data_IF_665168811871
#
_entry.id   IF_665168811871
#
_cell.length_a   1.000
_cell.length_b   1.000
_cell.length_c   1.000
_cell.angle_alpha   90.00
_cell.angle_beta   90.00
_cell.angle_gamma   90.00
#
_symmetry.space_group_name_H-M   'P 1'
#
loop_
_entity.id
_entity.type
_entity.pdbx_description
1 polymer ?
#
# COMPACT_ATOMS: atom_id res chain seq x y z
N UNK A 1 4.03 -12.02 -3.42
CA UNK A 1 5.30 -11.93 -3.33
C UNK A 1 6.36 -12.60 -2.48
N UNK A 2 7.67 -12.99 -1.79
CA UNK A 2 8.07 -13.47 -1.56
C UNK A 2 8.93 -13.16 0.31
N UNK A 3 8.62 -13.61 1.07
CA UNK A 3 9.31 -13.07 2.25
C UNK A 3 11.03 -13.12 2.05
N UNK A 4 11.35 -11.77 2.10
CA UNK A 4 13.40 -11.96 2.07
C UNK A 4 13.79 -12.93 3.12
N UNK A 5 13.35 -13.36 4.29
CA UNK A 5 14.44 -14.38 5.23
C UNK A 5 14.21 -15.61 4.99
N UNK A 6 12.66 -16.16 4.79
CA UNK A 6 12.49 -17.73 4.06
C UNK A 6 12.44 -18.21 2.78
N UNK A 7 12.32 -16.75 1.94
CA UNK A 7 11.91 -17.15 -0.06
C UNK A 7 10.57 -17.77 -0.06
N UNK A 8 10.01 -17.85 1.15
CA UNK A 8 8.49 -18.41 0.59
C UNK A 8 7.55 -17.13 0.23
N UNK A 9 6.30 -17.58 -0.13
CA UNK A 9 5.04 -17.17 -0.61
C UNK A 9 4.73 -16.15 1.09
N UNK A 10 4.80 -14.65 1.08
CA UNK A 10 4.02 -13.72 2.26
C UNK A 10 2.42 -14.35 2.67
N UNK A 11 2.82 -14.51 3.78
CA UNK A 11 1.43 -14.51 4.30
C UNK A 11 0.96 -12.79 4.68
N UNK A 12 -0.22 -12.37 3.59
CA UNK A 12 -0.62 -11.27 4.12
C UNK A 12 -2.28 -11.34 3.91
N UNK A 13 -2.39 -10.10 4.97
CA UNK A 13 -3.99 -10.04 4.46
C UNK A 13 -4.25 -8.91 3.51
N UNK A 14 -3.43 -8.36 3.26
CA UNK A 14 -3.83 -7.16 1.84
C UNK A 14 -4.05 -8.39 0.44
N UNK A 15 -5.36 -7.38 0.07
CA UNK A 15 -5.37 -8.09 -1.35
C UNK A 15 -4.97 -7.72 -2.43
N UNK A 16 -4.66 -6.28 -2.78
CA UNK A 16 -4.05 -5.57 -3.92
C UNK A 16 -3.15 -3.88 -2.84
N UNK A 17 -2.38 -3.59 -3.30
CA UNK A 17 -2.06 -2.36 -2.89
C UNK A 17 -1.51 -1.66 -4.53
N UNK A 18 -2.01 -0.18 -4.42
CA UNK A 18 -2.20 0.75 -5.15
C UNK A 18 -1.01 2.05 -4.99
N UNK A 19 0.13 2.00 -5.77
CA UNK A 19 1.15 3.28 -5.56
C UNK A 19 0.69 4.64 -6.12
N UNK A 20 0.59 5.08 -6.00
CA UNK A 20 0.42 7.11 -5.86
C UNK A 20 1.82 7.63 -6.08
N UNK A 21 2.49 7.53 -7.34
CA UNK A 21 3.60 8.67 -7.32
C UNK A 21 4.22 9.49 -8.82
N UNK A 22 4.91 10.36 -8.76
CA UNK A 22 5.00 11.29 -9.86
C UNK A 22 5.94 10.82 -10.61
N UNK A 23 6.78 9.90 -10.22
CA UNK A 23 7.45 9.04 -11.41
C UNK A 23 7.13 7.66 -11.32
N UNK A 24 6.92 7.01 -12.55
CA UNK A 24 6.72 5.48 -12.26
C UNK A 24 7.68 4.66 -11.64
N UNK A 25 8.76 4.75 -11.63
CA UNK A 25 10.19 4.28 -10.67
C UNK A 25 9.86 4.27 -9.45
N UNK A 26 9.62 4.76 -8.56
CA UNK A 26 8.81 5.37 -7.21
C UNK A 26 7.61 4.57 -7.04
N UNK A 27 6.95 4.33 -8.09
CA UNK A 27 5.30 3.09 -7.93
C UNK A 27 6.39 1.87 -8.27
N UNK A 28 7.02 1.33 -8.80
CA UNK A 28 7.27 0.05 -8.43
C UNK A 28 8.21 -0.30 -7.55
N UNK A 29 8.93 0.22 -7.07
CA UNK A 29 9.63 0.38 -5.86
C UNK A 29 8.60 0.01 -4.89
N UNK A 30 8.08 0.59 -4.71
CA UNK A 30 6.71 0.80 -3.18
C UNK A 30 6.07 -0.02 -3.56
N UNK A 31 5.57 -0.71 -5.05
CA UNK A 31 4.44 -1.63 -4.99
C UNK A 31 4.64 -2.87 -4.56
N UNK A 32 6.14 -3.68 -4.37
CA UNK A 32 6.72 -4.62 -3.62
C UNK A 32 7.22 -4.40 -2.53
N UNK A 33 7.83 -2.99 -2.18
CA UNK A 33 8.47 -2.42 -0.63
C UNK A 33 7.16 -2.81 0.29
N UNK A 34 6.45 -1.87 -0.36
CA UNK A 34 5.19 -1.66 1.06
C UNK A 34 3.98 -2.71 0.93
N UNK A 35 4.08 -3.35 0.06
CA UNK A 35 3.20 -4.82 0.57
C UNK A 35 3.34 -5.97 1.60
N UNK A 36 3.14 -5.37 2.50
CA UNK A 36 3.17 -6.10 3.70
C UNK A 36 2.38 -7.23 4.73
N UNK A 37 2.57 -7.94 5.41
CA UNK A 37 2.10 -8.86 5.99
C UNK A 37 0.45 -8.06 6.17
N UNK A 38 0.42 -7.15 6.56
CA UNK A 38 -1.02 -5.97 7.32
C UNK A 38 -1.10 -4.76 6.60
N UNK A 39 -2.53 -4.39 6.45
CA UNK A 39 -2.97 -2.99 5.87
C UNK A 39 -1.99 -2.08 6.88
N UNK A 40 -2.25 -1.74 8.24
CA UNK A 40 -2.18 -0.93 9.09
C UNK A 40 -0.08 -0.81 8.89
N UNK A 41 0.91 -1.79 8.88
CA UNK A 41 1.71 -2.35 8.26
C UNK A 41 2.57 -1.65 7.26
N UNK A 42 1.31 -1.55 6.23
CA UNK A 42 1.65 -1.03 4.48
C UNK A 42 1.16 0.45 5.02
N UNK A 43 0.39 1.13 5.40
CA UNK A 43 -0.13 2.42 5.82
C UNK A 43 1.04 3.24 6.64
N UNK A 44 1.30 2.73 7.60
CA UNK A 44 2.36 3.58 8.26
C UNK A 44 3.96 3.57 7.47
N UNK A 45 3.87 1.99 7.18
CA UNK A 45 5.42 2.15 6.09
C UNK A 45 5.67 2.94 4.80
N UNK A 46 4.37 3.09 4.21
CA UNK A 46 4.04 4.24 3.23
C UNK A 46 3.81 5.57 3.42
N UNK A 47 3.42 6.05 5.08
CA UNK A 47 3.28 7.32 5.39
C UNK A 47 4.45 8.08 5.01
N UNK A 48 5.56 7.33 5.82
CA UNK A 48 6.50 7.76 6.05
C UNK A 48 7.08 8.19 5.10
N UNK A 49 7.00 7.85 3.42
CA UNK A 49 7.88 8.11 2.18
C UNK A 49 7.18 9.73 1.61
N UNK A 50 7.76 10.69 1.97
CA UNK A 50 7.73 11.80 0.66
C UNK A 50 7.45 11.58 -0.43
N UNK A 51 6.01 11.80 -0.86
CA UNK A 51 5.65 11.87 -1.92
C UNK A 51 5.36 10.73 -2.86
N UNK A 52 4.97 10.02 -1.88
CA UNK A 52 4.30 8.56 -2.16
C UNK A 52 3.15 8.57 -1.58
N UNK A 53 2.09 8.19 -1.81
CA UNK A 53 0.86 7.75 -1.55
C UNK A 53 -0.05 6.32 -2.21
N UNK A 54 -0.96 5.71 -1.11
CA UNK A 54 -0.85 4.44 -1.73
C UNK A 54 -2.56 3.91 -1.18
N UNK A 55 -3.41 3.54 -1.90
CA UNK A 55 -4.60 2.63 -1.24
C UNK A 55 -4.48 1.11 -1.79
N UNK A 56 -4.73 0.91 0.16
CA UNK A 56 -4.78 -0.36 0.29
C UNK A 56 -6.06 -0.91 0.31
N UNK A 57 -6.70 -2.52 0.10
CA UNK A 57 -7.55 -3.19 -0.28
C UNK A 57 -7.00 -4.87 0.69
N UNK A 58 -7.94 -4.88 1.66
CA UNK A 58 -7.92 -5.63 2.84
C UNK A 58 -8.37 -7.10 1.77
N UNK A 59 -8.37 -8.21 2.46
CA UNK A 59 -9.05 -9.65 1.78
C UNK A 59 -10.37 -9.44 2.31
N UNK A 60 -10.85 -9.06 3.12
CA UNK A 60 -12.33 -8.65 3.60
C UNK A 60 -12.60 -7.70 2.41
N UNK A 61 -12.11 -6.70 1.68
CA UNK A 61 -12.68 -6.00 1.02
C UNK A 61 -12.20 -4.61 1.57
N UNK A 62 -11.93 -4.13 2.67
CA UNK A 62 -11.68 -3.57 3.53
C UNK A 62 -10.53 -1.68 2.79
N UNK A 63 -11.22 -0.94 2.21
CA UNK A 63 -9.93 0.45 1.56
C UNK A 63 -9.44 1.15 3.36
N UNK A 64 -8.56 1.13 2.38
CA UNK A 64 -7.16 1.80 3.26
C UNK A 64 -6.86 2.87 2.58
N UNK A 65 -6.51 4.04 3.01
CA UNK A 65 -5.39 5.43 2.05
C UNK A 65 -4.39 5.77 2.98
N UNK A 66 -3.49 6.48 2.71
CA UNK A 66 -2.37 6.93 3.38
C UNK A 66 -2.97 8.34 3.34
N UNK A 67 -1.75 8.93 4.54
CA UNK A 67 -2.76 10.03 5.50
C UNK A 67 -2.68 11.50 3.85
N UNK A 68 -2.34 11.30 2.96
CA UNK A 68 -2.38 12.38 1.73
C UNK A 68 -3.58 12.25 1.15
N UNK A 69 -4.52 11.54 1.27
CA UNK A 69 -5.55 10.91 0.68
C UNK A 69 -7.05 10.59 1.65
N UNK A 70 -8.21 10.93 1.28
CA UNK A 70 -9.31 10.37 1.82
C UNK A 70 -10.17 9.69 0.44
N UNK A 71 -11.02 8.80 1.68
CA UNK A 71 -11.78 8.12 0.82
C UNK A 71 -13.36 8.47 1.47
N UNK A 72 -14.48 8.84 0.02
CA UNK A 72 -15.35 9.40 0.21
C UNK A 72 -16.33 8.03 0.01
N UNK A 73 -16.33 6.85 -0.02
CA UNK A 73 -17.14 5.70 0.00
C UNK A 73 -17.31 6.01 -1.34
N UNK A 74 -16.73 5.74 -2.49
CA UNK A 74 -16.41 5.50 -3.95
C UNK A 74 -15.59 6.48 -4.69
N UNK A 75 -15.20 7.65 -4.19
CA UNK A 75 -14.37 8.21 -4.37
C UNK A 75 -12.75 8.19 -3.87
N UNK A 76 -11.67 8.38 -4.56
CA UNK A 76 -10.21 8.44 -3.57
C UNK A 76 -10.03 9.82 -3.87
N UNK A 77 -10.15 10.98 -3.30
CA UNK A 77 -9.16 11.98 -3.26
C UNK A 77 -8.11 12.76 -2.38
N UNK A 78 -7.30 13.72 -3.00
CA UNK A 78 -6.21 14.04 -2.22
C UNK A 78 -7.08 14.58 -1.25
N UNK A 79 -6.37 14.65 0.40
CA UNK A 79 -6.76 15.14 1.59
C UNK A 79 -6.61 16.80 1.32
#
# INVERSE_FOLDING_TARGET
MLDARTGMPITTEVASLTIISEQSVDGEIWSTAGFLPSVAEAMDYINVQAGIEAVAVSKLGEVSVTNGLVDQGGMIVPA
#
